data_IF_805542697575
#
_entry.id   IF_805542697575
#
_cell.length_a   1.000
_cell.length_b   1.000
_cell.length_c   1.000
_cell.angle_alpha   90.00
_cell.angle_beta   90.00
_cell.angle_gamma   90.00
#
_symmetry.space_group_name_H-M   'P 1'
#
loop_
_entity.id
_entity.type
_entity.pdbx_description
1 polymer ?
#
# COMPACT_ATOMS: atom_id res chain seq x y z
N UNK A 1 -38.58 -30.68 -28.11
CA UNK A 1 -37.19 -30.57 -28.12
C UNK A 1 -36.92 -28.99 -27.26
N UNK A 2 -36.70 -28.55 -25.65
CA UNK A 2 -36.05 -27.22 -25.31
C UNK A 2 -34.70 -27.12 -26.39
N UNK A 3 -34.41 -25.64 -26.40
CA UNK A 3 -32.90 -25.34 -26.42
C UNK A 3 -32.14 -25.06 -25.70
N UNK A 4 -30.75 -25.97 -25.71
CA UNK A 4 -30.04 -26.34 -25.02
C UNK A 4 -29.48 -24.84 -23.83
N UNK A 5 -29.90 -25.07 -22.62
CA UNK A 5 -29.21 -23.75 -21.54
C UNK A 5 -28.31 -23.66 -21.54
N UNK A 6 -27.06 -22.93 -22.12
CA UNK A 6 -25.61 -22.56 -21.59
C UNK A 6 -25.40 -21.63 -20.45
N UNK A 7 -25.39 -22.17 -19.26
CA UNK A 7 -24.83 -21.66 -18.64
C UNK A 7 -23.38 -21.15 -18.10
N UNK A 8 -22.86 -20.19 -19.04
CA UNK A 8 -21.45 -19.72 -18.39
C UNK A 8 -21.15 -18.73 -17.55
N UNK A 9 -20.94 -19.98 -16.46
CA UNK A 9 -20.18 -19.14 -15.26
C UNK A 9 -18.31 -18.75 -15.96
N UNK A 10 -18.65 -17.59 -15.64
CA UNK A 10 -17.18 -16.98 -15.28
C UNK A 10 -16.80 -16.54 -13.73
N UNK A 11 -15.79 -17.84 -13.81
CA UNK A 11 -15.41 -17.70 -12.32
C UNK A 11 -14.33 -17.09 -11.99
N UNK A 12 -13.67 -15.81 -11.47
CA UNK A 12 -13.20 -15.36 -10.73
C UNK A 12 -12.06 -15.47 -10.58
N UNK A 13 -11.67 -16.44 -11.20
CA UNK A 13 -10.04 -17.57 -11.14
C UNK A 13 -8.98 -16.93 -11.98
N UNK A 14 -9.43 -15.83 -13.11
CA UNK A 14 -8.72 -15.53 -13.74
C UNK A 14 -6.94 -14.33 -13.10
N UNK A 15 -7.23 -14.07 -12.09
CA UNK A 15 -6.31 -13.21 -11.12
C UNK A 15 -4.63 -13.75 -10.81
N UNK A 16 -5.03 -15.13 -10.78
CA UNK A 16 -3.70 -15.85 -9.80
C UNK A 16 -3.16 -15.89 -11.04
N UNK A 17 -3.33 -16.02 -12.53
CA UNK A 17 -2.12 -16.26 -13.55
C UNK A 17 -1.65 -15.43 -13.80
N UNK A 18 -0.96 -14.39 -13.63
CA UNK A 18 -0.29 -13.13 -14.42
C UNK A 18 0.70 -12.88 -13.26
N UNK A 19 0.85 -13.90 -12.31
CA UNK A 19 2.11 -13.13 -11.31
C UNK A 19 3.73 -13.84 -11.92
N UNK A 20 3.86 -13.78 -12.89
CA UNK A 20 5.35 -14.57 -13.77
C UNK A 20 6.30 -13.17 -13.84
N UNK A 21 6.25 -12.43 -13.14
CA UNK A 21 7.30 -11.01 -13.21
C UNK A 21 7.33 -10.47 -12.25
N UNK A 22 6.52 -10.17 -10.66
CA UNK A 22 6.24 -9.69 -9.55
C UNK A 22 7.29 -10.24 -8.53
N UNK A 23 8.22 -9.59 -8.35
CA UNK A 23 9.61 -10.03 -6.90
C UNK A 23 9.32 -9.49 -6.54
N UNK A 24 8.38 -8.83 -5.77
CA UNK A 24 8.54 -7.28 -4.35
C UNK A 24 7.52 -8.29 -3.91
N UNK A 25 7.82 -8.43 -2.18
CA UNK A 25 7.15 -8.66 -1.56
C UNK A 25 6.56 -7.48 -0.55
N UNK A 26 5.11 -7.52 -0.06
CA UNK A 26 5.14 -6.22 1.21
C UNK A 26 4.57 -6.74 2.18
N UNK A 27 5.30 -6.27 3.45
CA UNK A 27 5.05 -6.23 4.77
C UNK A 27 4.15 -5.28 4.84
N UNK A 28 2.99 -5.57 6.17
CA UNK A 28 1.91 -5.02 6.33
C UNK A 28 1.80 -5.02 7.95
N UNK A 29 2.21 -4.02 8.84
CA UNK A 29 1.37 -4.24 9.99
C UNK A 29 0.20 -3.78 10.31
N UNK A 30 -0.06 -4.25 11.06
CA UNK A 30 -1.73 -3.90 11.66
C UNK A 30 -2.06 -4.26 12.96
N UNK A 31 -3.19 -3.28 13.19
CA UNK A 31 -3.23 -2.81 14.95
C UNK A 31 -4.71 -4.38 14.49
N UNK A 32 -5.13 -5.28 15.29
CA UNK A 32 -6.69 -6.01 15.14
C UNK A 32 -6.81 -7.11 16.55
N UNK A 33 -7.97 -7.10 16.60
CA UNK A 33 -8.33 -7.87 17.70
C UNK A 33 -8.37 -9.38 17.35
N UNK A 34 -8.32 -9.86 15.82
CA UNK A 34 -8.29 -10.93 15.37
C UNK A 34 -6.81 -11.17 14.69
N UNK A 35 -6.36 -12.59 14.29
CA UNK A 35 -5.66 -12.82 13.94
C UNK A 35 -3.94 -12.73 14.35
N UNK A 36 -3.57 -12.30 15.35
CA UNK A 36 -2.79 -11.54 16.15
C UNK A 36 -1.41 -12.86 15.68
N UNK A 37 -0.01 -12.11 15.34
CA UNK A 37 1.22 -12.26 14.98
C UNK A 37 1.20 -12.66 13.66
N UNK A 38 2.42 -13.44 12.98
CA UNK A 38 2.66 -13.17 11.43
C UNK A 38 2.01 -14.46 10.53
N UNK A 39 1.42 -13.67 9.67
CA UNK A 39 0.17 -14.49 8.37
C UNK A 39 1.24 -13.84 6.90
N UNK A 40 1.29 -15.22 5.93
CA UNK A 40 1.30 -15.02 4.58
C UNK A 40 0.63 -15.07 4.05
N UNK A 41 0.06 -14.27 2.91
CA UNK A 41 -0.77 -14.00 1.80
C UNK A 41 -0.21 -13.92 0.46
N UNK A 42 -0.66 -14.63 -0.42
CA UNK A 42 -0.47 -14.81 -2.23
C UNK A 42 -1.54 -14.88 -2.56
N UNK A 43 -2.46 -14.02 -2.44
CA UNK A 43 -3.73 -13.68 -2.80
C UNK A 43 -4.94 -13.28 -1.83
N UNK A 44 -5.67 -12.79 -2.97
CA UNK A 44 -7.40 -12.21 -1.56
C UNK A 44 -7.77 -13.15 -1.38
N UNK A 45 -7.88 -14.38 -2.27
CA UNK A 45 -8.50 -15.49 -1.50
C UNK A 45 -8.18 -16.09 -0.04
N UNK A 46 -6.87 -15.73 0.15
CA UNK A 46 -5.89 -16.55 1.27
C UNK A 46 -6.62 -15.70 2.37
N UNK A 47 -7.35 -14.11 2.29
CA UNK A 47 -7.87 -13.67 3.20
C UNK A 47 -8.55 -13.92 4.00
N UNK A 48 -8.53 -13.95 5.51
CA UNK A 48 -9.75 -14.94 6.27
C UNK A 48 -10.59 -14.20 6.47
N UNK A 49 -11.68 -14.79 6.16
CA UNK A 49 -13.33 -14.60 6.58
C UNK A 49 -14.00 -15.02 7.33
N UNK A 50 -15.43 -14.51 7.60
CA UNK A 50 -16.41 -14.76 8.24
C UNK A 50 -15.75 -14.58 10.12
N UNK A 51 -16.37 -15.83 10.92
CA UNK A 51 -15.59 -15.48 12.11
C UNK A 51 -14.27 -15.10 11.99
N UNK A 52 -13.26 -15.58 11.11
CA UNK A 52 -12.00 -15.47 11.47
C UNK A 52 -11.28 -13.83 10.55
N UNK A 53 -12.60 -13.30 10.11
CA UNK A 53 -11.91 -11.81 9.36
C UNK A 53 -11.73 -10.99 10.22
N UNK A 54 -10.69 -9.78 9.51
CA UNK A 54 -10.09 -8.45 9.89
C UNK A 54 -11.08 -8.47 10.15
N UNK A 55 -10.75 -6.86 11.07
CA UNK A 55 -12.31 -5.73 10.94
C UNK A 55 -11.90 -5.37 9.16
N UNK A 56 -13.18 -4.87 9.03
CA UNK A 56 -13.33 -4.04 7.57
C UNK A 56 -12.63 -3.89 6.90
N UNK A 57 -11.88 -2.35 7.50
CA UNK A 57 -10.65 -1.41 7.39
C UNK A 57 -9.63 -2.14 7.17
N UNK A 58 -9.28 -2.93 8.07
CA UNK A 58 -7.88 -3.88 7.85
C UNK A 58 -8.05 -4.91 6.96
N UNK A 59 -9.42 -5.64 6.38
CA UNK A 59 -9.45 -6.26 5.12
C UNK A 59 -9.38 -5.50 3.59
N UNK A 60 -10.00 -4.17 4.18
CA UNK A 60 -9.90 -3.56 2.51
C UNK A 60 -8.42 -2.82 2.17
N UNK A 61 -8.01 -2.76 3.68
CA UNK A 61 -6.49 -2.67 3.69
C UNK A 61 -5.51 -3.34 2.85
N UNK A 62 -5.50 -5.01 3.24
CA UNK A 62 -5.34 -5.68 2.84
C UNK A 62 -5.46 -5.92 1.11
N UNK A 63 -6.89 -5.89 0.73
CA UNK A 63 -7.18 -5.95 -0.09
C UNK A 63 -6.50 -4.85 -1.73
N UNK A 64 -6.35 -3.72 -0.87
CA UNK A 64 -5.49 -2.73 -1.93
C UNK A 64 -4.43 -3.10 -1.65
N UNK A 65 -3.67 -3.38 -1.29
CA UNK A 65 -2.33 -4.17 -1.81
C UNK A 65 -2.15 -4.77 -2.29
N UNK A 66 -3.03 -5.72 -2.48
CA UNK A 66 -2.95 -7.08 -3.67
C UNK A 66 -3.53 -6.50 -5.01
N UNK A 67 -4.56 -5.02 -5.05
CA UNK A 67 -4.79 -4.49 -6.50
C UNK A 67 -3.53 -4.10 -7.09
N UNK A 68 -2.26 -4.25 -6.85
CA UNK A 68 -0.81 -4.12 -7.35
C UNK A 68 0.07 -4.90 -7.63
N UNK A 69 -0.73 -5.96 -7.32
CA UNK A 69 0.00 -7.80 -7.51
C UNK A 69 1.10 -8.07 -7.00
N UNK A 70 1.69 -7.61 -5.90
CA UNK A 70 2.63 -8.54 -5.07
C UNK A 70 2.42 -9.84 -5.09
N UNK A 71 4.17 -10.05 -5.33
CA UNK A 71 4.45 -11.70 -5.00
C UNK A 71 3.79 -12.55 -3.73
N UNK A 72 3.75 -11.64 -2.85
CA UNK A 72 3.36 -12.34 -1.49
C UNK A 72 2.91 -11.29 -0.35
N UNK A 73 1.49 -10.79 0.14
CA UNK A 73 1.76 -10.28 1.52
C UNK A 73 2.00 -10.57 2.67
N UNK A 74 2.84 -10.26 3.42
CA UNK A 74 3.37 -10.37 4.76
C UNK A 74 2.69 -9.83 5.77
N UNK A 75 1.80 -10.07 6.93
CA UNK A 75 1.19 -9.11 7.51
C UNK A 75 1.46 -9.47 9.00
N UNK A 76 1.64 -8.50 10.16
CA UNK A 76 1.92 -9.15 11.38
C UNK A 76 1.18 -8.29 12.10
N UNK A 77 0.06 -8.81 12.79
CA UNK A 77 -0.92 -7.90 13.56
C UNK A 77 -0.56 -7.93 14.97
N UNK A 78 -1.10 -6.74 15.51
CA UNK A 78 -0.68 -6.50 16.67
C UNK A 78 -2.04 -6.60 17.83
N UNK A 79 -1.82 -6.25 18.96
CA UNK A 79 -3.12 -5.87 20.33
C UNK A 79 -3.83 -4.52 19.06
N UNK A 80 -4.92 -4.50 19.12
CA UNK A 80 -5.71 -3.22 19.12
C UNK A 80 -5.05 -2.47 20.23
N UNK A 81 -4.76 -2.57 21.22
CA UNK A 81 -4.03 -1.90 22.26
C UNK A 81 -2.99 -1.21 22.41
N UNK A 82 -2.25 -2.07 21.46
CA UNK A 82 -0.46 -1.83 21.32
C UNK A 82 0.13 -0.18 20.94
N UNK A 83 0.77 0.01 22.12
CA UNK A 83 1.20 1.26 22.30
C UNK A 83 1.92 1.67 20.93
N UNK A 84 3.08 0.56 20.18
CA UNK A 84 4.22 0.94 19.26
C UNK A 84 3.48 -0.62 18.32
N UNK A 85 4.85 -0.51 17.79
CA UNK A 85 4.76 -0.88 16.48
C UNK A 85 6.53 -2.28 17.16
N UNK A 86 6.48 -2.05 18.22
CA UNK A 86 8.39 -3.01 18.10
C UNK A 86 8.02 -4.42 18.20
N UNK A 87 7.16 -4.80 18.25
CA UNK A 87 6.34 -6.38 18.12
C UNK A 87 6.80 -6.77 16.44
N UNK A 88 6.06 -6.04 15.48
CA UNK A 88 6.04 -6.28 14.70
C UNK A 88 7.42 -5.88 13.68
N UNK A 89 8.30 -4.87 13.93
CA UNK A 89 9.06 -4.24 13.69
C UNK A 89 10.45 -5.24 14.10
N UNK A 90 10.68 -5.89 15.39
CA UNK A 90 11.33 -6.94 15.57
C UNK A 90 11.04 -8.59 14.90
N UNK A 91 9.65 -8.69 13.90
CA UNK A 91 9.31 -9.31 13.57
C UNK A 91 10.24 -9.40 11.79
N UNK A 92 9.76 -8.16 11.39
CA UNK A 92 10.14 -7.57 10.31
C UNK A 92 11.49 -7.47 9.81
N UNK A 93 12.28 -7.33 10.82
CA UNK A 93 13.97 -7.24 10.99
C UNK A 93 14.66 -8.52 10.44
N UNK A 94 13.24 -9.34 10.39
CA UNK A 94 13.96 -10.95 10.02
C UNK A 94 13.77 -11.12 8.99
N UNK A 95 12.66 -10.70 8.53
CA UNK A 95 11.89 -11.10 7.30
C UNK A 95 12.85 -10.58 5.83
N UNK A 96 12.58 -11.06 4.96
CA UNK A 96 12.83 -10.43 3.77
C UNK A 96 11.33 -9.30 2.95
N UNK A 97 11.28 -8.50 2.79
CA UNK A 97 10.21 -7.74 2.31
C UNK A 97 10.91 -6.34 1.54
N UNK A 98 10.54 -6.31 0.47
CA UNK A 98 10.67 -4.95 0.19
C UNK A 98 10.00 -3.56 0.28
N UNK A 99 8.66 -3.94 0.52
CA UNK A 99 8.28 -2.61 0.68
C UNK A 99 7.24 -2.91 2.13
N UNK A 100 7.14 -1.99 3.05
CA UNK A 100 6.46 -1.83 4.41
C UNK A 100 5.68 -0.90 4.75
N UNK A 101 4.59 -1.01 5.23
CA UNK A 101 3.59 -0.35 5.61
C UNK A 101 2.89 -0.54 6.74
N UNK A 102 2.78 1.03 7.60
CA UNK A 102 2.06 0.66 8.97
C UNK A 102 0.40 0.38 8.87
N UNK A 103 -0.40 0.67 9.75
CA UNK A 103 -2.15 0.44 10.06
C UNK A 103 -2.54 1.57 8.66
N UNK A 104 -3.39 1.41 8.77
CA UNK A 104 -4.82 2.67 8.26
C UNK A 104 -4.66 3.54 8.95
N UNK A 105 -4.60 3.45 10.22
CA UNK A 105 -4.88 4.50 11.36
C UNK A 105 -3.68 4.75 11.67
N UNK A 106 -2.28 4.74 10.70
CA UNK A 106 -0.78 5.15 11.21
C UNK A 106 -0.96 6.44 11.49
N UNK A 107 -0.43 7.22 12.96
CA UNK A 107 -0.04 8.12 13.20
C UNK A 107 0.62 9.45 12.91
N UNK A 108 1.09 10.19 12.49
CA UNK A 108 2.07 10.70 12.27
C UNK A 108 3.29 10.51 12.84
N UNK A 109 3.74 10.53 14.51
CA UNK A 109 4.37 9.74 15.52
C UNK A 109 5.01 8.38 15.66
N UNK A 110 3.86 7.25 15.01
CA UNK A 110 4.03 6.53 14.60
C UNK A 110 5.17 5.94 13.58
N UNK A 111 4.73 6.89 12.12
CA UNK A 111 5.30 6.88 10.91
C UNK A 111 6.61 7.36 11.34
N UNK A 112 6.96 8.30 11.88
CA UNK A 112 8.27 8.97 12.00
C UNK A 112 9.48 7.78 13.15
N UNK A 113 8.91 7.32 13.55
CA UNK A 113 9.66 5.96 14.38
C UNK A 113 9.53 5.02 13.46
N UNK A 114 8.53 4.53 12.46
CA UNK A 114 8.90 3.28 11.33
C UNK A 114 9.70 3.84 10.77
N UNK A 115 9.61 5.17 10.29
CA UNK A 115 10.94 5.89 9.05
C UNK A 115 12.48 5.64 10.02
N UNK A 116 12.78 6.01 11.38
CA UNK A 116 13.65 5.85 11.17
C UNK A 116 14.33 4.53 11.90
N UNK A 117 12.84 3.45 12.33
CA UNK A 117 13.60 1.80 12.33
C UNK A 117 14.08 1.62 10.69
N UNK A 118 13.65 1.56 9.53
CA UNK A 118 13.46 1.54 8.63
C UNK A 118 14.91 2.11 8.21
N UNK A 119 15.49 3.43 8.68
CA UNK A 119 16.89 3.71 8.14
C UNK A 119 17.86 2.93 9.20
N UNK A 120 18.21 2.50 10.39
CA UNK A 120 18.38 1.92 11.18
C UNK A 120 18.78 0.30 10.72
N UNK A 121 17.78 -0.06 10.40
CA UNK A 121 17.68 -1.85 9.77
C UNK A 121 18.69 -1.50 7.80
N UNK A 122 18.32 -0.27 7.24
CA UNK A 122 19.16 -0.35 6.05
C UNK A 122 21.08 -0.34 6.42
N UNK A 123 21.07 1.09 7.22
CA UNK A 123 22.56 0.89 7.82
C UNK A 123 23.51 -0.65 8.22
N UNK A 124 22.21 -1.38 9.37
CA UNK A 124 23.00 -2.63 10.00
C UNK A 124 22.81 -3.63 9.57
N UNK A 125 21.49 -3.82 8.60
CA UNK A 125 21.46 -5.29 8.14
C UNK A 125 22.16 -5.19 6.47
N UNK A 126 22.03 -6.40 5.72
CA UNK A 126 21.81 -6.46 4.65
C UNK A 126 20.48 -6.29 3.88
N UNK A 127 19.50 -6.76 5.03
CA UNK A 127 18.04 -6.38 4.09
C UNK A 127 17.99 -4.55 3.96
N UNK A 128 17.25 -4.28 3.20
CA UNK A 128 16.52 -2.94 2.81
C UNK A 128 15.51 -2.70 2.45
N UNK A 129 14.56 -2.67 3.27
CA UNK A 129 13.24 -2.69 3.01
C UNK A 129 12.95 -0.96 2.59
N UNK A 130 11.70 -0.72 2.37
CA UNK A 130 11.39 0.58 1.98
C UNK A 130 10.19 0.14 2.76
N UNK A 131 10.11 1.70 3.25
CA UNK A 131 8.93 1.92 4.19
C UNK A 131 8.27 3.22 2.78
N UNK A 132 6.66 2.65 3.03
CA UNK A 132 5.78 4.03 2.50
C UNK A 132 4.74 4.25 3.98
N UNK A 133 5.12 5.71 3.59
CA UNK A 133 4.60 6.44 4.85
C UNK A 133 3.74 7.51 4.72
N UNK A 134 2.79 7.90 5.20
CA UNK A 134 1.68 9.08 4.99
C UNK A 134 2.50 10.24 5.47
N UNK A 135 2.59 11.52 4.71
CA UNK A 135 3.12 12.77 5.04
C UNK A 135 4.21 12.43 5.94
N UNK A 136 5.39 11.82 5.52
CA UNK A 136 6.47 11.89 6.69
C UNK A 136 7.52 11.71 5.57
N UNK A 137 8.35 12.63 5.99
CA UNK A 137 9.45 13.36 4.86
C UNK A 137 10.54 12.74 6.00
N UNK A 138 11.34 11.68 5.02
CA UNK A 138 12.36 10.84 5.37
C UNK A 138 14.24 11.00 5.46
N UNK A 139 14.11 11.63 4.66
CA UNK A 139 15.55 12.19 3.58
C UNK A 139 16.11 10.84 3.72
N UNK A 140 15.74 9.72 3.15
CA UNK A 140 16.78 8.60 2.92
C UNK A 140 15.90 7.96 2.08
N UNK A 141 16.38 6.87 0.84
CA UNK A 141 16.42 6.27 0.06
C UNK A 141 15.28 4.95 0.55
N UNK A 142 15.30 4.72 1.75
CA UNK A 142 14.87 3.92 2.58
C UNK A 142 13.14 4.65 3.27
N UNK A 143 12.55 5.48 2.38
CA UNK A 143 11.24 6.04 3.39
C UNK A 143 10.68 6.86 1.68
N UNK A 144 9.57 6.42 1.18
CA UNK A 144 8.84 7.31 0.22
C UNK A 144 7.77 7.88 1.68
N UNK A 145 7.53 9.24 0.83
CA UNK A 145 6.88 9.86 1.58
C UNK A 145 5.59 10.37 0.67
N UNK A 146 4.46 8.93 0.87
CA UNK A 146 3.10 9.97 0.08
C UNK A 146 2.47 10.59 0.42
N UNK A 147 2.08 11.84 -0.27
CA UNK A 147 1.64 12.73 0.00
C UNK A 147 0.83 13.64 -0.96
N UNK A 148 -0.46 13.58 -0.83
CA UNK A 148 -1.23 14.04 -2.06
C UNK A 148 -1.59 15.39 -1.98
N UNK A 149 -0.99 16.25 -2.76
CA UNK A 149 -1.26 17.63 -3.11
C UNK A 149 -2.45 17.99 -2.84
N UNK A 150 -2.74 19.40 -1.96
CA UNK A 150 -4.01 19.96 -1.46
C UNK A 150 -5.02 19.21 -0.55
N UNK A 151 -4.38 17.48 -0.13
CA UNK A 151 -5.43 16.24 0.90
C UNK A 151 -5.17 17.51 2.28
N UNK A 152 -6.61 16.99 2.73
CA UNK A 152 -6.89 17.63 4.03
C UNK A 152 -8.01 16.87 5.13
N UNK A 153 -8.29 16.64 5.46
CA UNK A 153 -9.59 16.06 6.40
C UNK A 153 -10.72 15.47 6.01
N UNK A 154 -10.74 16.53 4.61
CA UNK A 154 -12.64 16.61 4.26
C UNK A 154 -12.03 16.50 2.78
N UNK A 155 -11.04 16.46 2.31
CA UNK A 155 -10.46 15.95 0.64
C UNK A 155 -9.19 15.30 0.68
N UNK A 156 -9.89 14.22 0.22
CA UNK A 156 -9.30 12.90 -0.06
C UNK A 156 -9.29 12.30 -1.12
N UNK A 157 -8.64 11.15 -1.10
CA UNK A 157 -8.62 10.52 -2.31
C UNK A 157 -9.64 9.88 -2.36
N UNK A 158 -10.34 9.71 -3.82
CA UNK A 158 -11.55 8.76 -4.09
C UNK A 158 -11.36 7.78 -4.82
N UNK A 159 -12.38 6.67 -4.49
CA UNK A 159 -11.94 5.31 -4.80
C UNK A 159 -13.75 5.06 -5.09
N UNK A 160 -14.61 5.13 -6.38
CA UNK A 160 -15.95 5.40 -6.58
C UNK A 160 -16.53 6.08 -5.02
N UNK A 161 -17.19 5.36 -4.57
CA UNK A 161 -18.32 6.43 -3.15
C UNK A 161 -17.02 6.51 -1.95
N UNK A 162 -16.12 5.77 -1.68
CA UNK A 162 -15.26 5.78 -0.35
C UNK A 162 -14.01 6.86 -0.51
N UNK A 163 -14.03 7.52 0.37
CA UNK A 163 -13.01 8.49 0.35
C UNK A 163 -11.73 7.43 1.42
N UNK A 164 -10.52 8.07 0.92
CA UNK A 164 -9.12 7.44 1.91
C UNK A 164 -8.44 8.29 2.07
N UNK A 165 -7.62 8.56 3.52
CA UNK A 165 -6.45 9.21 3.93
C UNK A 165 -5.59 8.74 3.28
N UNK A 166 -4.05 9.23 2.85
CA UNK A 166 -2.67 8.96 2.40
C UNK A 166 -2.78 7.56 3.41
N UNK A 167 -2.67 7.63 4.70
CA UNK A 167 -2.45 6.21 5.86
C UNK A 167 -3.35 5.33 5.30
N UNK A 168 -4.05 5.42 4.68
CA UNK A 168 -4.97 4.48 4.51
C UNK A 168 -4.92 3.74 2.79
N UNK A 169 -4.30 4.57 2.37
CA UNK A 169 -3.89 4.44 0.99
C UNK A 169 -2.28 3.83 0.55
N UNK A 170 -1.82 3.82 1.85
CA UNK A 170 0.02 3.25 1.99
C UNK A 170 0.43 2.11 1.13
N UNK A 171 -0.98 1.51 1.62
CA UNK A 171 -1.16 -0.15 1.51
C UNK A 171 -0.99 -0.91 -0.32
N UNK A 172 -1.96 0.50 -1.18
CA UNK A 172 -1.82 0.26 -2.27
C UNK A 172 -0.56 0.94 -2.66
N UNK A 173 -0.12 1.91 -2.64
CA UNK A 173 0.92 2.70 -3.14
C UNK A 173 2.34 1.27 -3.03
N UNK A 174 2.39 0.91 -2.07
CA UNK A 174 2.94 -0.36 -1.71
C UNK A 174 2.82 -1.62 -2.59
N UNK A 175 1.80 -2.14 -2.60
CA UNK A 175 1.40 -3.07 -3.57
C UNK A 175 1.38 -2.87 -5.00
N UNK A 176 1.64 -1.78 -5.88
CA UNK A 176 1.85 -1.44 -6.85
C UNK A 176 3.20 -1.69 -6.90
N UNK A 177 4.08 -0.64 -6.16
CA UNK A 177 5.57 -0.69 -6.61
C UNK A 177 6.18 -1.98 -6.12
N UNK A 178 5.43 -2.98 -5.19
CA UNK A 178 6.02 -4.27 -5.08
C UNK A 178 5.52 -5.22 -6.59
N UNK A 179 4.75 -4.96 -7.19
CA UNK A 179 3.91 -5.34 -8.64
C UNK A 179 5.01 -5.03 -9.82
N UNK A 180 5.55 -3.70 -9.79
CA UNK A 180 6.21 -3.15 -10.97
C UNK A 180 7.66 -4.28 -11.76
N UNK A 181 7.51 -4.48 -12.41
CA UNK A 181 8.82 -5.12 -13.02
C UNK A 181 10.49 -3.92 -12.46
N UNK A 182 10.98 -4.59 -12.20
CA UNK A 182 12.37 -3.85 -11.74
C UNK A 182 13.24 -2.75 -13.21
N UNK A 183 12.60 -3.28 -14.45
CA UNK A 183 12.83 -2.60 -15.71
C UNK A 183 11.76 -1.31 -15.45
N UNK A 184 10.51 -1.41 -14.70
CA UNK A 184 9.64 -0.09 -15.27
C UNK A 184 9.69 0.65 -14.19
N UNK A 185 9.16 1.85 -14.60
CA UNK A 185 9.14 3.10 -13.67
C UNK A 185 7.97 2.98 -13.21
N UNK A 186 7.63 3.54 -12.09
CA UNK A 186 6.83 4.24 -11.37
C UNK A 186 6.04 5.38 -11.81
N UNK A 187 6.84 5.59 -12.28
CA UNK A 187 6.32 7.54 -12.90
C UNK A 187 5.16 7.25 -13.87
N UNK A 188 4.24 8.07 -14.00
CA UNK A 188 2.90 8.26 -14.72
C UNK A 188 1.95 6.89 -14.64
N UNK A 189 2.13 5.88 -13.78
CA UNK A 189 1.49 4.72 -13.32
C UNK A 189 0.26 5.07 -12.97
N UNK A 190 -0.88 4.36 -13.54
CA UNK A 190 -2.46 4.61 -13.62
C UNK A 190 -2.70 3.56 -12.24
N UNK A 191 -3.30 4.98 -11.52
CA UNK A 191 -4.29 4.30 -10.97
C UNK A 191 -5.85 4.12 -11.22
N UNK A 192 -6.40 3.19 -11.58
CA UNK A 192 -7.30 3.00 -12.57
C UNK A 192 -8.61 2.84 -11.91
N UNK A 193 -8.57 2.63 -9.99
CA UNK A 193 -9.83 2.17 -9.65
C UNK A 193 -9.81 3.73 -8.68
N UNK A 194 -8.65 4.68 -8.57
CA UNK A 194 -8.92 5.82 -8.57
C UNK A 194 -9.77 7.24 -9.14
N UNK A 195 -10.93 7.33 -8.48
CA UNK A 195 -12.05 8.44 -9.36
C UNK A 195 -11.99 9.87 -9.30
N UNK A 196 -11.19 10.18 -8.03
CA UNK A 196 -10.71 11.39 -8.15
C UNK A 196 -9.94 11.62 -7.05
N UNK A 197 -8.52 12.79 -6.87
CA UNK A 197 -8.13 13.31 -5.89
C UNK A 197 -8.61 14.54 -5.85
N UNK A 198 -7.80 15.39 -4.83
CA UNK A 198 -8.11 17.06 -4.60
C UNK A 198 -7.37 17.85 -5.59
N UNK A 199 -8.31 18.52 -5.73
CA UNK A 199 -7.58 19.52 -7.19
C UNK A 199 -6.56 20.25 -6.94
N UNK A 200 -5.46 20.42 -7.61
CA UNK A 200 -4.61 21.45 -7.41
C UNK A 200 -5.07 22.55 -8.41
N UNK A 201 -4.02 23.75 -8.19
CA UNK A 201 -4.37 24.86 -8.79
C UNK A 201 -4.19 24.85 -10.25
N UNK A 202 -2.55 24.54 -9.84
CA UNK A 202 -1.68 24.68 -11.04
C UNK A 202 -0.76 23.26 -11.24
N UNK A 203 0.42 22.68 -12.12
CA UNK A 203 1.29 21.31 -12.32
C UNK A 203 2.50 22.19 -11.31
N UNK A 204 2.78 23.42 -11.38
CA UNK A 204 3.73 23.96 -10.25
C UNK A 204 3.92 23.80 -8.68
N UNK A 205 2.15 23.29 -8.23
CA UNK A 205 2.22 22.58 -7.31
C UNK A 205 2.68 21.07 -6.92
N UNK A 206 2.33 20.54 -7.87
CA UNK A 206 2.60 19.03 -8.25
C UNK A 206 4.39 19.04 -8.18
N UNK A 207 4.77 19.80 -9.40
CA UNK A 207 6.34 20.03 -9.47
C UNK A 207 6.96 19.96 -7.68
N UNK A 208 6.39 21.50 -6.88
CA UNK A 208 6.86 21.37 -5.74
C UNK A 208 7.22 20.55 -5.19
N UNK A 209 5.69 19.40 -4.89
CA UNK A 209 5.83 18.41 -4.09
C UNK A 209 6.71 17.20 -4.41
N UNK A 210 6.95 17.03 -5.71
CA UNK A 210 8.08 16.01 -6.56
C UNK A 210 9.72 17.14 -6.02
N UNK A 211 9.84 18.19 -6.22
CA UNK A 211 11.19 18.54 -5.82
C UNK A 211 11.43 18.38 -3.97
N UNK A 212 10.21 18.13 -3.26
CA UNK A 212 10.60 18.04 -1.41
C UNK A 212 10.64 16.48 -1.45
N UNK A 213 10.28 15.89 -2.78
CA UNK A 213 10.69 14.16 -2.21
C UNK A 213 9.42 13.59 -2.15
N UNK A 214 7.89 14.41 -2.53
CA UNK A 214 6.82 13.56 -2.03
C UNK A 214 6.61 12.41 -3.35
N UNK A 215 6.19 11.38 -2.54
CA UNK A 215 5.76 11.14 -3.78
C UNK A 215 3.69 10.82 -4.10
N UNK A 216 3.56 11.62 -4.97
CA UNK A 216 2.31 12.09 -5.15
C UNK A 216 1.65 11.65 -6.30
N UNK A 217 0.39 11.79 -6.46
CA UNK A 217 -0.85 11.29 -7.38
C UNK A 217 -1.00 13.01 -8.40
N UNK A 218 -1.28 12.46 -9.51
CA UNK A 218 -1.91 13.76 -10.40
C UNK A 218 -2.76 13.25 -11.31
N UNK A 219 -3.50 14.15 -11.47
CA UNK A 219 -4.56 13.68 -12.58
C UNK A 219 -4.47 14.46 -14.13
N UNK A 220 -4.27 13.81 -14.80
CA UNK A 220 -4.21 14.28 -16.28
C UNK A 220 -4.65 14.49 -17.14
N UNK A 221 -6.56 14.59 -16.82
CA UNK A 221 -6.94 15.13 -17.33
C UNK A 221 -8.30 14.03 -17.60
N UNK A 222 -7.65 12.32 -17.95
CA UNK A 222 -8.50 11.06 -18.19
C UNK A 222 -7.97 10.32 -17.31
N UNK A 223 -7.51 10.28 -16.02
CA UNK A 223 -7.19 9.57 -15.35
C UNK A 223 -6.27 10.11 -13.71
N UNK A 224 -6.29 9.30 -12.88
CA UNK A 224 -5.01 9.56 -12.09
C UNK A 224 -3.94 8.70 -12.16
N UNK A 225 -2.94 9.38 -12.04
CA UNK A 225 -1.55 8.37 -12.05
C UNK A 225 -0.72 8.86 -10.77
N UNK A 226 0.73 7.92 -10.02
CA UNK A 226 1.94 8.40 -9.82
C UNK A 226 2.22 9.77 -10.43
N UNK A 227 2.27 10.44 -10.40
CA UNK A 227 3.20 12.04 -10.49
C UNK A 227 4.47 11.52 -11.03
N UNK A 228 5.18 11.43 -10.14
CA UNK A 228 6.41 10.55 -10.38
C UNK A 228 7.52 9.96 -9.55
N UNK A 229 8.29 8.83 -9.89
CA UNK A 229 8.61 7.69 -9.04
C UNK A 229 9.88 7.85 -8.22
N UNK A 230 9.34 8.97 -7.15
CA UNK A 230 10.47 9.60 -6.30
C UNK A 230 10.76 8.71 -4.80
N UNK A 231 11.75 8.73 -4.11
CA UNK A 231 12.30 8.43 -3.37
C UNK A 231 13.16 9.11 -2.42
#
# INVERSE_FOLDING_TARGET
MGLPDIIIEFSKKAVTAIQNGSTGIVGIMLKDAKNKGAMVLRSVDEIPTGDSAFSAENTAYIERAFIGSPSKVIIYTMDTTAESYDEATKYFATQKVNYIVGAPDLTTEEATKLATWVKGIRKNSVRRPVAVLPKTAGDSRGVINFEVVNSSATNKIEVGEKQYTEAEYCSRIAGLLAGLDLRVSATYKPLTEVTAIPLVDSDEEVDTAIDAGKLTLYNDGERVVIARGVN
#
